data_IF_431615338359
#
_entry.id   IF_431615338359
#
_cell.length_a   1.000
_cell.length_b   1.000
_cell.length_c   1.000
_cell.angle_alpha   90.00
_cell.angle_beta   90.00
_cell.angle_gamma   90.00
#
_symmetry.space_group_name_H-M   'P 1'
#
loop_
_entity.id
_entity.type
_entity.pdbx_description
1 polymer ?
#
# COMPACT_ATOMS: atom_id res chain seq x y z
N UNK A 1 -19.11 -14.47 -20.31
CA UNK A 1 -19.14 -13.10 -21.02
C UNK A 1 -17.60 -12.09 -20.34
N UNK A 2 -17.22 -11.03 -21.01
CA UNK A 2 -16.33 -10.38 -20.84
C UNK A 2 -16.87 -9.33 -19.88
N UNK A 3 -16.57 -9.17 -19.18
CA UNK A 3 -17.06 -8.49 -17.82
C UNK A 3 -17.11 -6.57 -18.43
N UNK A 4 -16.14 -6.26 -19.34
CA UNK A 4 -15.85 -4.70 -19.50
C UNK A 4 -16.89 -4.78 -21.19
N UNK A 5 -17.77 -6.08 -21.76
CA UNK A 5 -18.13 -5.40 -22.61
C UNK A 5 -19.44 -4.06 -22.54
N UNK A 6 -20.89 -4.41 -21.42
CA UNK A 6 -21.66 -3.18 -21.27
C UNK A 6 -20.88 -2.19 -20.74
N UNK A 7 -19.38 -1.91 -19.97
CA UNK A 7 -18.68 -0.43 -19.92
C UNK A 7 -18.38 0.39 -20.82
N UNK A 8 -18.58 1.03 -20.92
CA UNK A 8 -18.94 2.04 -22.04
C UNK A 8 -17.47 2.89 -22.22
N UNK A 9 -17.17 3.36 -22.62
CA UNK A 9 -15.48 4.35 -22.59
C UNK A 9 -16.09 5.52 -22.19
N UNK A 10 -17.29 6.11 -22.01
CA UNK A 10 -17.62 7.84 -21.41
C UNK A 10 -17.52 7.52 -20.06
N UNK A 11 -17.62 6.23 -19.55
CA UNK A 11 -18.37 5.74 -18.21
C UNK A 11 -16.79 5.57 -17.65
N UNK A 12 -15.69 5.03 -18.36
CA UNK A 12 -14.44 5.16 -17.88
C UNK A 12 -13.59 6.16 -17.72
N UNK A 13 -13.84 7.10 -18.66
CA UNK A 13 -13.47 8.66 -19.24
C UNK A 13 -13.99 9.05 -17.88
N UNK A 14 -15.09 9.27 -17.23
CA UNK A 14 -15.54 9.98 -16.32
C UNK A 14 -14.52 9.86 -14.85
N UNK A 15 -14.09 8.96 -14.81
CA UNK A 15 -12.98 8.51 -13.58
C UNK A 15 -13.88 8.10 -12.42
N UNK A 16 -15.20 7.87 -12.51
CA UNK A 16 -16.00 7.69 -11.47
C UNK A 16 -16.07 5.93 -10.94
N UNK A 17 -16.19 5.98 -9.26
CA UNK A 17 -16.30 4.25 -9.11
C UNK A 17 -17.82 3.63 -9.39
N UNK A 18 -18.55 4.83 -9.50
CA UNK A 18 -19.75 3.93 -10.38
C UNK A 18 -20.40 3.28 -11.06
N UNK A 19 -19.32 3.54 -12.44
CA UNK A 19 -19.34 2.89 -13.31
C UNK A 19 -18.71 1.48 -13.28
N UNK A 20 -18.09 1.27 -12.07
CA UNK A 20 -17.01 -0.40 -12.28
C UNK A 20 -18.69 -0.95 -11.17
N UNK A 21 -19.38 -1.81 -12.31
CA UNK A 21 -20.79 -3.09 -11.47
C UNK A 21 -19.13 -4.10 -10.98
N UNK A 22 -19.74 -4.90 -10.34
CA UNK A 22 -19.64 -5.73 -9.26
C UNK A 22 -19.07 -7.11 -10.68
N UNK A 23 -19.28 -7.55 -11.90
CA UNK A 23 -18.39 -7.88 -12.82
C UNK A 23 -17.11 -7.18 -13.09
N UNK A 24 -17.22 -5.97 -13.49
CA UNK A 24 -16.15 -5.05 -13.41
C UNK A 24 -15.09 -5.00 -12.40
N UNK A 25 -15.53 -4.69 -11.38
CA UNK A 25 -14.61 -4.81 -10.18
C UNK A 25 -14.15 -6.25 -9.88
N UNK A 26 -14.73 -7.32 -9.83
CA UNK A 26 -14.41 -8.72 -9.95
C UNK A 26 -12.98 -9.03 -10.64
N UNK A 27 -13.54 -8.37 -11.96
CA UNK A 27 -12.51 -8.81 -13.30
C UNK A 27 -11.33 -8.10 -13.00
N UNK A 28 -11.33 -6.89 -12.46
CA UNK A 28 -9.86 -6.15 -12.22
C UNK A 28 -9.29 -6.40 -11.33
N UNK A 29 -10.05 -7.15 -9.55
CA UNK A 29 -9.63 -7.12 -8.40
C UNK A 29 -8.90 -9.50 -9.09
N UNK A 30 -9.00 -9.70 -10.17
CA UNK A 30 -8.83 -10.90 -10.17
C UNK A 30 -7.20 -11.39 -10.07
N UNK A 31 -6.77 -10.45 -10.95
CA UNK A 31 -5.29 -10.70 -11.15
C UNK A 31 -4.19 -9.85 -10.00
N UNK A 32 -4.58 -9.30 -9.31
CA UNK A 32 -3.74 -8.62 -8.22
C UNK A 32 -4.35 -9.58 -6.83
N UNK A 33 -5.40 -10.33 -7.08
CA UNK A 33 -5.24 -11.18 -5.59
C UNK A 33 -5.14 -12.36 -5.91
N UNK A 34 -4.94 -13.13 -7.25
CA UNK A 34 -4.47 -14.51 -7.81
C UNK A 34 -2.53 -13.94 -7.46
N UNK A 35 -2.05 -12.68 -7.56
CA UNK A 35 -0.81 -12.79 -7.47
C UNK A 35 -0.39 -12.71 -5.93
N UNK A 36 -1.37 -12.51 -5.21
CA UNK A 36 -0.96 -12.21 -3.70
C UNK A 36 -0.43 -13.78 -3.04
N UNK A 37 -1.25 -15.12 -3.66
CA UNK A 37 -0.98 -16.12 -3.48
C UNK A 37 -0.34 -16.69 -3.93
N UNK A 38 0.51 -16.10 -5.22
CA UNK A 38 1.63 -16.76 -6.20
C UNK A 38 2.80 -16.64 -6.14
N UNK A 39 4.21 -17.59 -5.83
CA UNK A 39 5.49 -17.18 -5.50
C UNK A 39 5.96 -17.47 -6.80
N UNK A 40 5.87 -17.67 -7.68
CA UNK A 40 6.79 -17.55 -9.10
C UNK A 40 5.91 -17.48 -10.38
N UNK A 41 6.04 -17.08 -11.97
CA UNK A 41 7.73 -16.54 -11.52
C UNK A 41 7.56 -15.33 -11.64
N UNK A 42 9.06 -15.04 -10.13
CA UNK A 42 9.55 -13.67 -10.06
C UNK A 42 10.89 -13.26 -10.65
N UNK A 43 11.27 -11.76 -11.06
CA UNK A 43 12.10 -11.52 -11.90
C UNK A 43 13.10 -10.64 -10.24
N UNK A 44 14.67 -11.29 -10.39
CA UNK A 44 14.99 -9.80 -9.15
C UNK A 44 16.58 -9.51 -9.90
N UNK A 45 16.54 -8.46 -9.97
CA UNK A 45 17.51 -8.08 -10.62
C UNK A 45 19.40 -8.45 -9.65
N UNK A 46 19.38 -9.24 -9.67
CA UNK A 46 20.84 -9.80 -8.96
C UNK A 46 21.50 -10.64 -10.27
N UNK A 47 23.27 -10.03 -9.51
CA UNK A 47 24.17 -10.99 -10.47
C UNK A 47 24.55 -11.25 -9.25
N UNK A 48 23.98 -12.88 -9.01
CA UNK A 48 24.93 -13.33 -8.15
C UNK A 48 25.26 -13.77 -8.32
N UNK A 49 26.71 -14.16 -7.04
CA UNK A 49 27.74 -14.98 -6.59
C UNK A 49 27.31 -16.46 -6.89
N UNK A 50 28.15 -17.60 -6.75
CA UNK A 50 27.75 -19.02 -6.96
C UNK A 50 26.92 -19.76 -6.62
N UNK A 51 25.80 -19.17 -5.76
CA UNK A 51 24.58 -19.57 -4.63
C UNK A 51 23.27 -19.11 -5.31
N UNK A 52 22.17 -19.89 -4.82
CA UNK A 52 21.11 -19.82 -5.36
C UNK A 52 20.44 -18.36 -4.65
N UNK A 53 19.70 -17.65 -5.35
CA UNK A 53 18.95 -16.30 -4.67
C UNK A 53 17.91 -17.67 -3.99
N UNK A 54 17.90 -16.72 -2.43
CA UNK A 54 16.45 -16.68 -1.84
C UNK A 54 15.49 -16.80 -2.36
N UNK A 55 14.05 -17.89 -2.05
CA UNK A 55 12.63 -17.75 -2.81
C UNK A 55 12.15 -16.40 -2.25
N UNK A 56 11.34 -15.49 -3.53
CA UNK A 56 10.66 -14.12 -3.47
C UNK A 56 10.18 -13.91 -1.78
N UNK A 57 9.25 -15.08 -1.73
CA UNK A 57 8.58 -15.28 -0.28
C UNK A 57 9.51 -14.89 1.05
N UNK A 58 10.46 -15.60 1.25
CA UNK A 58 12.30 -14.88 1.98
C UNK A 58 12.88 -13.61 2.07
N UNK A 59 12.59 -13.13 0.78
CA UNK A 59 13.26 -11.95 0.38
C UNK A 59 13.07 -10.28 0.84
N UNK A 60 11.02 -10.57 0.10
CA UNK A 60 10.16 -9.65 0.59
C UNK A 60 8.66 -10.91 0.44
N UNK A 61 8.82 -10.78 1.44
CA UNK A 61 7.12 -11.24 2.17
C UNK A 61 6.59 -10.83 2.57
N UNK A 62 6.21 -9.50 1.80
CA UNK A 62 4.99 -9.08 1.69
C UNK A 62 4.44 -8.38 0.39
N UNK A 63 5.92 -7.84 -0.22
CA UNK A 63 5.77 -7.87 -2.08
C UNK A 63 6.39 -9.01 -3.01
N UNK A 64 6.07 -10.18 -2.53
CA UNK A 64 6.21 -11.23 -3.48
C UNK A 64 5.01 -11.48 -4.18
N UNK A 65 4.68 -12.23 -5.50
CA UNK A 65 3.63 -12.91 -6.47
C UNK A 65 3.04 -12.19 -7.41
N UNK A 66 3.89 -10.80 -7.83
CA UNK A 66 4.10 -10.33 -8.98
C UNK A 66 5.62 -10.76 -9.77
N UNK A 67 5.63 -10.83 -11.30
CA UNK A 67 6.68 -10.76 -12.00
C UNK A 67 7.88 -9.44 -11.28
N UNK A 68 7.61 -8.67 -10.62
CA UNK A 68 9.07 -8.00 -9.80
C UNK A 68 8.47 -7.36 -8.71
N UNK A 69 8.99 -6.70 -7.92
CA UNK A 69 8.90 -6.28 -6.52
C UNK A 69 7.24 -5.09 -6.54
N UNK A 70 7.71 -4.22 -7.23
CA UNK A 70 7.23 -2.86 -7.70
C UNK A 70 5.71 -3.53 -8.39
N UNK A 71 5.57 -4.07 -8.84
CA UNK A 71 4.47 -5.06 -9.46
C UNK A 71 3.31 -5.35 -8.40
N UNK A 72 4.22 -6.02 -7.37
CA UNK A 72 3.28 -6.84 -6.14
C UNK A 72 2.75 -5.49 -5.44
N UNK A 73 3.60 -4.30 -5.33
CA UNK A 73 3.16 -3.13 -4.66
C UNK A 73 2.09 -2.30 -5.28
N UNK A 74 2.06 -2.48 -6.80
CA UNK A 74 0.86 -1.80 -7.50
C UNK A 74 -0.13 -2.87 -7.04
N UNK A 75 -0.20 -3.90 -6.85
CA UNK A 75 -1.38 -5.02 -6.97
C UNK A 75 -1.85 -4.90 -5.71
N UNK A 76 -1.16 -4.64 -4.65
CA UNK A 76 -1.50 -4.37 -3.32
C UNK A 76 -2.73 -2.89 -3.23
N UNK A 77 -1.58 -1.95 -4.06
CA UNK A 77 -2.76 -0.43 -4.00
C UNK A 77 -4.02 -0.89 -4.55
N UNK A 78 -3.88 -1.41 -5.80
CA UNK A 78 -4.93 -1.75 -6.72
C UNK A 78 -5.85 -2.80 -5.64
N UNK A 79 -6.02 -3.73 -4.84
CA UNK A 79 -6.60 -4.25 -4.10
C UNK A 79 -7.19 -3.26 -3.20
N UNK A 80 -6.61 -2.37 -1.85
CA UNK A 80 -6.96 -1.96 -1.35
C UNK A 80 -8.02 -0.54 -1.89
N UNK A 81 -7.35 -0.12 -2.98
CA UNK A 81 -8.14 0.90 -3.97
C UNK A 81 -9.65 0.04 -4.41
N UNK A 82 -9.84 -1.23 -4.35
CA UNK A 82 -10.65 -1.52 -4.94
C UNK A 82 -12.01 -1.91 -3.61
N UNK A 83 -11.58 -2.02 -2.26
CA UNK A 83 -11.90 -2.05 -1.46
C UNK A 83 -12.70 -0.83 -0.90
N UNK A 84 -12.06 0.33 -1.16
CA UNK A 84 -11.98 1.58 -0.83
C UNK A 84 -13.39 2.77 -2.03
N UNK A 85 -12.96 1.90 -3.32
CA UNK A 85 -13.94 2.91 -4.37
C UNK A 85 -15.35 1.93 -4.69
N UNK A 86 -14.92 0.69 -4.20
CA UNK A 86 -16.69 -0.30 -4.64
C UNK A 86 -16.74 -0.84 -3.03
N UNK A 87 -18.20 0.29 -2.25
CA UNK A 87 -18.61 -0.90 -1.43
C UNK A 87 -19.12 -2.02 -1.42
N UNK A 88 -19.15 -2.98 -0.70
CA UNK A 88 -19.79 -4.04 -0.84
C UNK A 88 -18.96 -4.83 -2.19
N UNK A 89 -17.45 -4.59 -2.35
CA UNK A 89 -16.77 -5.50 -3.35
C UNK A 89 -17.13 -7.15 -3.24
N UNK A 90 -17.25 -8.09 -4.37
CA UNK A 90 -18.07 -9.21 -4.65
C UNK A 90 -16.68 -10.28 -3.46
N UNK A 91 -15.25 -10.08 -3.80
CA UNK A 91 -14.44 -10.56 -3.40
C UNK A 91 -13.71 -9.61 -1.81
N UNK A 92 -14.60 -8.82 -1.28
CA UNK A 92 -13.86 -7.82 0.01
C UNK A 92 -13.71 -8.91 0.97
N UNK A 93 -14.30 -10.36 1.02
CA UNK A 93 -13.60 -11.14 2.05
C UNK A 93 -12.19 -11.78 2.01
N UNK A 94 -11.75 -11.97 0.38
CA UNK A 94 -10.40 -12.70 0.01
C UNK A 94 -10.06 -11.56 0.12
N UNK A 95 -9.91 -10.44 -0.77
CA UNK A 95 -8.91 -9.30 -0.74
C UNK A 95 -8.76 -8.99 0.42
N UNK A 96 -9.51 -8.93 1.30
CA UNK A 96 -8.85 -8.30 2.52
C UNK A 96 -7.96 -9.77 3.82
N UNK A 97 -8.29 -10.81 3.36
CA UNK A 97 -7.78 -11.73 4.37
C UNK A 97 -6.12 -12.03 3.57
N UNK A 98 -6.02 -11.97 2.02
CA UNK A 98 -4.48 -11.99 1.68
C UNK A 98 -3.74 -10.30 1.40
N UNK A 99 -4.59 -9.55 1.64
CA UNK A 99 -4.02 -8.19 2.67
C UNK A 99 -2.95 -8.75 4.15
N UNK A 100 -3.80 -8.95 4.96
CA UNK A 100 -3.74 -8.92 6.18
C UNK A 100 -2.91 -10.08 6.49
N UNK A 101 -2.47 -10.84 5.63
CA UNK A 101 -1.51 -11.98 5.75
C UNK A 101 -0.46 -11.27 5.37
N UNK A 102 -0.02 -10.65 4.58
CA UNK A 102 0.94 -10.15 3.63
C UNK A 102 1.50 -8.97 4.46
N UNK A 103 0.76 -8.36 5.28
CA UNK A 103 0.76 -7.53 6.13
C UNK A 103 1.44 -7.56 7.85
N UNK A 104 1.36 -8.97 7.71
CA UNK A 104 1.63 -9.55 9.01
C UNK A 104 2.98 -8.89 9.81
N UNK A 105 2.65 -8.26 11.34
CA UNK A 105 4.35 -7.35 11.81
C UNK A 105 5.29 -7.58 11.35
N UNK A 106 5.55 -9.12 11.25
CA UNK A 106 6.97 -9.72 10.94
C UNK A 106 7.47 -9.51 9.59
N UNK A 107 6.48 -9.85 8.53
CA UNK A 107 7.01 -9.79 7.34
C UNK A 107 6.84 -8.29 7.06
N UNK A 108 6.38 -7.27 7.28
CA UNK A 108 6.64 -5.85 7.55
C UNK A 108 8.29 -5.53 7.92
N UNK A 109 8.39 -5.56 9.30
CA UNK A 109 9.46 -6.05 9.65
C UNK A 109 10.64 -6.09 8.70
N UNK A 110 10.73 -7.50 8.41
CA UNK A 110 11.51 -8.28 6.85
C UNK A 110 11.71 -6.69 5.92
N UNK A 111 10.62 -6.90 5.31
CA UNK A 111 10.12 -5.62 4.30
C UNK A 111 11.20 -4.41 4.40
N UNK A 112 11.27 -3.94 5.69
CA UNK A 112 11.78 -2.40 6.55
C UNK A 112 13.10 -2.93 6.48
N UNK A 113 13.79 -3.54 6.63
CA UNK A 113 14.48 -4.19 7.04
C UNK A 113 15.83 -4.17 5.78
N UNK A 114 15.00 -4.82 4.99
CA UNK A 114 15.44 -5.12 3.06
C UNK A 114 15.38 -3.39 2.95
N UNK A 115 14.34 -3.15 3.27
CA UNK A 115 14.30 -1.33 2.45
C UNK A 115 16.32 -0.03 3.02
N UNK A 116 15.67 -0.63 4.59
CA UNK A 116 16.78 0.04 5.24
C UNK A 116 18.08 -0.24 4.96
N UNK A 117 18.64 -1.35 4.81
CA UNK A 117 20.02 -1.62 4.16
C UNK A 117 20.33 -1.77 2.70
N UNK A 118 19.16 -1.39 1.38
CA UNK A 118 18.98 -0.88 0.35
C UNK A 118 18.55 0.02 0.17
N UNK A 119 19.09 1.35 -0.07
CA UNK A 119 18.37 2.38 0.19
C UNK A 119 17.85 2.87 -1.14
N UNK A 120 19.03 2.28 -2.25
CA UNK A 120 18.80 2.73 -3.92
C UNK A 120 17.50 1.95 -4.66
N UNK A 121 17.22 1.08 -3.57
CA UNK A 121 16.17 -0.59 -4.48
C UNK A 121 15.45 0.04 -4.99
N UNK A 122 14.92 -0.43 -5.83
CA UNK A 122 13.71 0.49 -6.72
C UNK A 122 13.05 1.58 -7.04
N UNK A 123 14.59 2.28 -6.67
CA UNK A 123 14.62 3.88 -6.68
C UNK A 123 14.18 4.34 -8.56
N UNK A 124 13.25 5.01 -8.99
CA UNK A 124 12.37 5.59 -8.25
C UNK A 124 11.10 5.52 -8.55
N UNK A 125 10.62 4.18 -9.13
CA UNK A 125 9.35 3.58 -9.81
C UNK A 125 8.78 2.67 -8.23
N UNK A 126 9.50 1.93 -8.00
CA UNK A 126 8.53 1.19 -7.06
C UNK A 126 8.67 2.05 -5.62
N UNK A 127 9.20 2.89 -5.43
CA UNK A 127 9.18 3.60 -4.18
C UNK A 127 7.82 4.84 -4.69
N UNK A 128 7.52 5.12 -5.63
CA UNK A 128 6.34 5.71 -6.43
C UNK A 128 4.80 4.79 -6.02
N UNK A 129 4.94 3.67 -6.36
CA UNK A 129 4.00 2.66 -5.87
C UNK A 129 3.82 2.03 -4.27
N UNK A 130 5.04 2.45 -3.48
CA UNK A 130 5.17 2.24 -2.45
C UNK A 130 4.32 3.46 -1.25
N UNK A 131 4.53 4.58 -2.26
CA UNK A 131 3.88 5.86 -1.49
C UNK A 131 2.54 6.18 -2.24
N UNK A 132 2.27 5.63 -3.55
CA UNK A 132 0.70 5.66 -3.90
C UNK A 132 -0.03 4.47 -2.71
N UNK A 133 0.08 3.30 -2.70
CA UNK A 133 -0.22 2.41 -1.48
C UNK A 133 -0.45 3.43 -0.39
N UNK A 134 0.13 3.61 0.19
CA UNK A 134 0.03 4.52 1.85
C UNK A 134 -0.61 5.63 1.61
N UNK A 135 -0.46 6.50 0.08
CA UNK A 135 -1.87 7.56 0.37
C UNK A 135 -3.00 7.22 0.04
N UNK A 136 -3.23 5.66 -0.46
CA UNK A 136 -4.51 5.04 -0.87
C UNK A 136 -5.20 4.72 0.33
N UNK A 137 -4.39 4.29 1.72
CA UNK A 137 -4.42 4.00 2.83
C UNK A 137 -4.80 5.24 3.69
N UNK A 138 -3.84 6.18 3.73
CA UNK A 138 -4.36 7.40 4.04
C UNK A 138 -6.31 8.05 3.75
N UNK A 139 -6.32 7.83 2.45
CA UNK A 139 -7.36 8.03 1.87
C UNK A 139 -8.72 6.94 2.25
N UNK A 140 -8.25 6.21 3.16
CA UNK A 140 -9.58 5.14 2.91
C UNK A 140 -10.42 5.64 4.76
N UNK A 141 -11.48 5.55 4.65
CA UNK A 141 -12.01 6.18 6.48
C UNK A 141 -12.31 4.90 6.54
N UNK A 142 -12.04 3.78 7.13
CA UNK A 142 -12.00 2.38 7.30
C UNK A 142 -10.81 2.26 8.55
N UNK A 143 -11.53 1.68 9.77
CA UNK A 143 -10.54 1.21 10.46
C UNK A 143 -9.31 -0.27 10.30
N UNK A 144 -9.68 -1.34 8.92
CA UNK A 144 -8.76 -1.64 8.62
C UNK A 144 -7.67 -0.87 7.76
N UNK A 145 -8.08 0.57 7.29
CA UNK A 145 -6.86 1.31 7.02
C UNK A 145 -5.66 1.48 7.49
N UNK A 146 -6.16 1.90 9.00
CA UNK A 146 -5.50 2.31 10.23
C UNK A 146 -4.43 1.20 10.61
N UNK A 147 -4.89 0.09 10.28
CA UNK A 147 -4.38 -1.19 10.79
C UNK A 147 -3.00 -1.50 9.51
N UNK A 148 -3.65 -1.31 8.65
CA UNK A 148 -2.39 -1.69 7.70
C UNK A 148 -1.87 -0.66 6.77
N UNK A 149 -2.30 0.86 7.75
CA UNK A 149 -1.54 1.99 6.89
C UNK A 149 -0.32 2.30 7.65
N UNK A 150 -0.70 1.99 9.28
CA UNK A 150 0.51 2.25 9.99
C UNK A 150 1.82 0.96 9.48
N UNK A 151 1.49 -0.39 9.12
CA UNK A 151 2.21 -1.22 9.00
C UNK A 151 3.39 -0.23 7.53
N UNK A 152 2.23 -0.01 6.10
CA UNK A 152 2.96 0.72 5.14
C UNK A 152 3.95 2.20 5.20
N UNK A 153 3.38 2.92 6.54
CA UNK A 153 4.26 4.06 6.96
C UNK A 153 5.34 4.15 7.01
N UNK A 154 5.56 2.95 8.06
CA UNK A 154 6.92 3.10 8.60
C UNK A 154 8.10 2.31 7.65
N UNK A 155 7.93 1.71 6.19
CA UNK A 155 8.87 2.32 4.99
C UNK A 155 8.92 3.25 4.78
N UNK A 156 7.93 4.26 4.07
CA UNK A 156 7.07 5.17 3.09
C UNK A 156 7.60 6.34 3.82
N UNK A 157 7.70 6.72 5.57
CA UNK A 157 8.40 7.83 6.28
C UNK A 157 9.66 8.02 6.08
N UNK A 158 10.62 6.73 5.80
CA UNK A 158 11.98 6.93 6.15
C UNK A 158 12.28 7.96 4.76
N UNK A 159 11.66 7.50 3.42
CA UNK A 159 12.41 8.24 2.42
C UNK A 159 11.83 9.84 2.35
N UNK A 160 10.49 10.56 2.91
CA UNK A 160 10.12 11.42 2.51
C UNK A 160 11.01 12.87 3.30
N UNK A 161 12.41 12.08 3.75
CA UNK A 161 13.50 12.83 4.09
C UNK A 161 14.41 13.34 3.18
N UNK A 162 14.59 11.73 2.45
CA UNK A 162 15.51 11.83 1.37
C UNK A 162 15.04 12.76 -0.15
N UNK A 163 13.95 12.07 -0.03
CA UNK A 163 13.23 12.90 -1.33
C UNK A 163 12.90 14.38 -1.59
N UNK A 164 12.58 15.23 -0.09
CA UNK A 164 12.40 16.50 0.37
C UNK A 164 14.04 17.29 -0.25
N UNK A 165 14.96 16.33 0.31
CA UNK A 165 16.75 16.80 -0.10
C UNK A 165 16.86 16.86 -1.59
N UNK A 166 16.87 15.89 -2.10
CA UNK A 166 16.88 15.02 -3.66
C UNK A 166 16.18 16.07 -4.90
N UNK A 167 14.59 16.11 -4.30
CA UNK A 167 13.79 16.97 -5.03
C UNK A 167 13.58 18.75 -5.35
N UNK A 168 14.58 18.96 -4.09
CA UNK A 168 14.90 20.28 -3.37
C UNK A 168 13.14 20.81 -2.83
N UNK A 169 12.39 19.68 -1.94
CA UNK A 169 11.13 20.42 -1.62
C UNK A 169 11.11 20.98 0.34
N UNK A 170 12.36 20.64 0.58
CA UNK A 170 13.45 21.02 1.80
C UNK A 170 12.65 22.13 2.66
N UNK A 171 11.55 23.08 1.84
CA UNK A 171 11.78 24.60 2.62
C UNK A 171 10.28 24.68 1.80
N UNK A 172 9.36 24.09 1.51
CA UNK A 172 7.50 24.34 1.25
C UNK A 172 7.06 24.59 2.32
N UNK A 173 6.66 25.64 2.86
CA UNK A 173 6.23 25.81 4.62
C UNK A 173 4.60 25.42 4.23
N UNK A 174 3.91 25.06 3.07
CA UNK A 174 2.73 24.18 3.26
C UNK A 174 2.56 22.84 3.81
N UNK A 175 3.23 21.97 3.90
CA UNK A 175 4.23 20.72 4.29
C UNK A 175 4.37 20.78 5.59
N UNK A 176 4.68 21.70 6.18
CA UNK A 176 4.82 21.38 7.99
C UNK A 176 4.07 21.70 8.72
N UNK A 177 2.64 22.99 8.01
CA UNK A 177 1.33 22.52 8.48
C UNK A 177 0.67 21.47 9.01
N UNK A 178 0.71 20.42 8.12
CA UNK A 178 0.01 19.21 8.52
C UNK A 178 0.65 18.06 9.70
N UNK A 179 1.86 18.19 9.93
CA UNK A 179 2.81 17.23 11.11
C UNK A 179 2.21 18.24 12.75
N UNK A 180 2.02 19.63 12.29
CA UNK A 180 2.38 19.89 13.55
C UNK A 180 0.33 19.77 14.50
N UNK A 181 -0.58 19.59 13.29
CA UNK A 181 -1.86 19.50 13.91
C UNK A 181 -2.59 18.21 14.64
N UNK A 182 -1.35 17.21 13.73
CA UNK A 182 -1.96 15.95 14.64
C UNK A 182 -1.69 16.09 16.16
N UNK A 183 -0.55 16.21 16.76
CA UNK A 183 0.10 16.62 17.74
C UNK A 183 -0.53 17.31 18.91
N UNK A 184 -1.70 18.04 18.67
CA UNK A 184 -2.50 19.08 19.57
C UNK A 184 -3.67 18.47 19.68
N UNK A 185 -3.86 17.31 19.08
CA UNK A 185 -5.30 16.65 19.33
C UNK A 185 -5.41 15.49 20.56
N UNK A 186 -3.88 15.02 20.83
CA UNK A 186 -3.87 13.73 21.90
C UNK A 186 -3.83 14.43 23.23
N UNK A 187 -3.78 15.28 23.31
CA UNK A 187 -3.44 16.13 24.85
C UNK A 187 -4.83 16.88 24.98
N UNK A 188 -6.04 16.48 25.25
CA UNK A 188 -6.66 16.90 26.54
C UNK A 188 -8.13 15.35 27.18
N UNK A 189 -7.56 14.48 27.99
CA UNK A 189 -8.46 13.97 28.94
C UNK A 189 -7.44 13.21 29.60
N UNK A 190 -7.25 13.51 30.72
CA UNK A 190 -7.44 13.20 32.48
C UNK A 190 -7.26 14.41 33.52
N UNK A 191 -8.17 14.38 34.36
CA UNK A 191 -8.04 14.71 35.64
C UNK A 191 -9.42 16.01 35.71
N UNK A 192 -10.65 14.46 35.49
CA UNK A 192 -11.74 15.21 36.14
C UNK A 192 -11.91 14.53 37.98
N UNK A 193 -10.80 14.49 39.16
CA UNK A 193 -11.10 13.91 40.48
C UNK A 193 -10.92 15.15 41.08
N UNK A 194 -12.15 15.71 42.42
CA UNK A 194 -12.29 16.42 43.78
C UNK A 194 -12.06 18.08 43.42
N UNK A 195 -13.34 18.43 43.92
CA UNK A 195 -13.58 18.98 45.01
C UNK A 195 -14.38 19.65 44.91
N UNK A 196 -15.73 19.16 46.02
CA UNK A 196 -17.19 19.93 46.47
C UNK A 196 -16.83 20.09 47.72
N UNK A 197 -16.91 21.19 48.50
CA UNK A 197 -17.16 21.32 49.96
C UNK A 197 -18.73 21.34 50.63
#
# INVERSE_FOLDING_TARGET
MNAFEELSPDALRSGRADALDDAVATALAAHPLDGVETEYPHYRGAVEGPEAPPPPSEDHPVFYGCFDWHSAVHSHWALVRALRLVPHHPDEADIAAGIDERLAPESVASEVAYLDENPGFEEPYGWAWLLRLAAELDLWDDPRADDRGGVVRVGAARRSRGLAFEVGVADDPRVVEHAGERERGVAVRTDAVSAVD
#
